data_IF_822927888398
#
_entry.id   IF_822927888398
#
_cell.length_a   1.000
_cell.length_b   1.000
_cell.length_c   1.000
_cell.angle_alpha   90.00
_cell.angle_beta   90.00
_cell.angle_gamma   90.00
#
_symmetry.space_group_name_H-M   'P 1'
#
loop_
_entity.id
_entity.type
_entity.pdbx_description
1 polymer ?
#
# COMPACT_ATOMS: atom_id res chain seq x y z
N UNK A 1 -2.38 -6.34 6.72
CA UNK A 1 -2.04 -6.00 7.93
C UNK A 1 -0.41 -6.30 8.24
N UNK A 2 0.44 -5.84 8.89
CA UNK A 2 1.71 -5.99 9.19
C UNK A 2 2.05 -6.92 10.62
N UNK A 3 1.15 -7.53 11.09
CA UNK A 3 1.32 -8.53 11.98
C UNK A 3 1.58 -9.39 11.51
N UNK A 4 1.78 -10.39 10.73
CA UNK A 4 3.12 -11.19 10.42
C UNK A 4 4.88 -11.16 10.77
N UNK A 5 4.82 -9.98 10.49
CA UNK A 5 6.13 -8.76 10.71
C UNK A 5 6.33 -8.62 11.86
N UNK A 6 5.23 -8.18 12.54
CA UNK A 6 5.46 -8.36 14.50
C UNK A 6 5.33 -9.50 15.55
N UNK A 7 5.23 -10.19 14.74
CA UNK A 7 4.80 -11.82 15.46
C UNK A 7 5.78 -12.45 15.29
N UNK A 8 6.53 -12.10 14.30
CA UNK A 8 7.50 -13.11 13.82
C UNK A 8 6.94 -14.29 12.65
N UNK A 9 5.65 -14.29 12.24
CA UNK A 9 4.80 -15.29 11.91
C UNK A 9 4.82 -15.59 10.32
N UNK A 10 5.25 -16.33 9.44
CA UNK A 10 4.75 -16.47 8.07
C UNK A 10 3.62 -15.35 7.65
N UNK A 11 3.53 -14.90 6.35
CA UNK A 11 2.46 -14.48 6.11
C UNK A 11 1.38 -15.65 5.61
N UNK A 12 0.39 -15.64 5.84
CA UNK A 12 -0.90 -16.46 5.60
C UNK A 12 -1.12 -16.59 4.18
N UNK A 13 -1.12 -17.06 3.14
CA UNK A 13 -1.30 -16.71 1.93
C UNK A 13 -3.01 -16.99 1.76
N UNK A 14 -3.73 -17.98 2.57
CA UNK A 14 -5.19 -17.86 2.26
C UNK A 14 -5.76 -16.81 2.75
N UNK A 15 -4.90 -16.41 3.99
CA UNK A 15 -5.38 -14.58 4.68
C UNK A 15 -5.25 -13.98 3.51
N UNK A 16 -3.88 -13.53 2.99
CA UNK A 16 -3.23 -12.43 1.96
C UNK A 16 -4.61 -12.54 0.80
N UNK A 17 -4.86 -13.73 -0.11
CA UNK A 17 -5.82 -13.93 -1.39
C UNK A 17 -6.95 -13.27 -1.08
N UNK A 18 -7.65 -13.90 0.25
CA UNK A 18 -8.87 -13.28 1.02
C UNK A 18 -8.74 -11.16 1.26
N UNK A 19 -7.57 -10.98 1.37
CA UNK A 19 -7.43 -9.31 1.74
C UNK A 19 -7.68 -8.82 0.43
N UNK A 20 -6.83 -9.40 -0.31
CA UNK A 20 -6.69 -8.84 -1.97
C UNK A 20 -7.68 -9.02 -2.89
N UNK A 21 -8.94 -9.88 -2.46
CA UNK A 21 -10.13 -10.07 -2.96
C UNK A 21 -11.52 -9.05 -2.07
N UNK A 22 -10.84 -8.72 -1.04
CA UNK A 22 -11.44 -7.60 -0.36
C UNK A 22 -11.65 -6.42 -1.10
N UNK A 23 -9.79 -6.06 -1.40
CA UNK A 23 -9.66 -4.54 -2.31
C UNK A 23 -10.04 -4.45 -3.64
N UNK A 24 -10.09 -5.84 -4.10
CA UNK A 24 -10.07 -5.87 -5.70
C UNK A 24 -11.61 -4.64 -6.52
N UNK A 25 -13.16 -4.91 -5.45
CA UNK A 25 -14.17 -4.10 -6.17
C UNK A 25 -13.66 -2.39 -5.79
N UNK A 26 -12.62 -1.84 -4.80
CA UNK A 26 -12.29 -0.67 -4.53
C UNK A 26 -11.53 -0.76 -5.90
N UNK A 27 -10.34 -1.07 -6.16
CA UNK A 27 -9.76 -0.97 -7.10
C UNK A 27 -9.99 -0.82 -8.63
N UNK A 28 -11.50 -2.02 -8.79
CA UNK A 28 -12.49 -1.72 -10.10
C UNK A 28 -12.92 -0.56 -9.95
N UNK A 29 -13.69 0.29 -8.84
CA UNK A 29 -14.15 1.51 -9.08
C UNK A 29 -13.08 2.48 -9.58
N UNK A 30 -12.37 2.28 -8.53
CA UNK A 30 -11.11 3.71 -9.30
C UNK A 30 -10.60 3.48 -10.95
N UNK A 31 -10.46 2.26 -11.46
CA UNK A 31 -10.18 2.41 -12.85
C UNK A 31 -11.02 2.49 -13.72
N UNK A 32 -12.30 1.68 -13.72
CA UNK A 32 -13.01 1.28 -14.42
C UNK A 32 -14.21 2.84 -14.14
N UNK A 33 -14.57 3.68 -13.10
CA UNK A 33 -15.27 4.55 -13.01
C UNK A 33 -14.91 5.91 -12.64
N UNK A 34 -14.38 5.87 -11.31
CA UNK A 34 -13.54 7.48 -11.55
C UNK A 34 -12.21 8.00 -12.84
N UNK A 35 -11.41 6.70 -12.84
CA UNK A 35 -10.24 7.27 -13.67
C UNK A 35 -10.70 7.56 -14.91
N UNK A 36 -11.63 6.51 -15.54
CA UNK A 36 -12.23 6.75 -16.92
C UNK A 36 -12.67 7.83 -17.41
N UNK A 37 -12.96 9.44 -16.00
CA UNK A 37 -13.78 10.45 -16.25
C UNK A 37 -12.89 11.34 -16.42
N UNK A 38 -11.49 11.43 -15.17
CA UNK A 38 -10.63 11.75 -14.54
C UNK A 38 -9.24 11.45 -14.81
N UNK A 39 -8.54 12.39 -14.88
CA UNK A 39 -6.82 12.00 -14.84
C UNK A 39 -6.54 11.29 -13.11
N UNK A 40 -6.83 12.32 -12.39
CA UNK A 40 -6.49 12.44 -10.99
C UNK A 40 -8.55 11.89 -10.35
N UNK A 41 -8.05 11.46 -8.88
CA UNK A 41 -9.31 10.65 -8.52
C UNK A 41 -10.69 11.84 -8.36
N UNK A 42 -10.37 13.31 -7.75
CA UNK A 42 -11.08 14.30 -7.10
C UNK A 42 -11.46 15.22 -8.38
N UNK A 43 -10.23 15.54 -8.97
CA UNK A 43 -9.99 16.37 -9.64
C UNK A 43 -9.70 16.97 -11.45
N UNK A 44 -9.04 17.88 -12.21
CA UNK A 44 -8.21 17.53 -13.42
C UNK A 44 -6.98 17.47 -12.86
N UNK A 45 -6.49 17.93 -11.44
CA UNK A 45 -5.41 18.38 -11.09
C UNK A 45 -4.79 17.19 -9.66
N UNK A 46 -4.00 17.23 -9.49
CA UNK A 46 -3.05 16.32 -8.27
C UNK A 46 -3.75 17.04 -7.00
N UNK A 47 -4.32 16.16 -6.31
CA UNK A 47 -5.00 16.54 -5.03
C UNK A 47 -4.61 15.97 -3.62
N UNK A 48 -5.00 15.68 -2.50
CA UNK A 48 -5.14 15.17 -1.09
C UNK A 48 -5.64 13.95 -1.45
N UNK A 49 -7.10 14.25 -2.10
CA UNK A 49 -7.56 12.84 -2.89
C UNK A 49 -6.20 11.35 -3.20
N UNK A 50 -5.85 11.97 -3.98
CA UNK A 50 -4.56 11.13 -4.87
C UNK A 50 -3.68 10.74 -3.87
N UNK A 51 -3.00 11.85 -3.48
CA UNK A 51 -2.02 11.43 -2.11
C UNK A 51 -1.95 10.50 -1.16
N UNK A 52 -3.63 10.51 -0.60
CA UNK A 52 -4.25 9.58 0.33
C UNK A 52 -4.18 8.23 -0.52
N UNK A 53 -4.84 8.28 -1.55
CA UNK A 53 -4.80 6.70 -2.50
C UNK A 53 -3.69 6.15 -2.35
N UNK A 54 -2.76 7.17 -3.27
CA UNK A 54 -1.57 6.46 -3.74
C UNK A 54 -0.58 5.75 -2.16
N UNK A 55 -0.45 6.78 -1.12
CA UNK A 55 0.10 6.64 -0.10
C UNK A 55 -0.29 4.88 0.54
N UNK A 56 -2.05 4.41 0.63
CA UNK A 56 -2.34 3.39 1.26
C UNK A 56 -1.79 1.90 -0.34
N UNK A 57 -2.28 2.90 -1.60
CA UNK A 57 -1.80 1.77 -2.18
C UNK A 57 -0.55 1.09 -2.90
N UNK A 58 0.53 1.46 -2.45
CA UNK A 58 1.55 1.88 -2.49
C UNK A 58 2.05 0.52 -1.29
N UNK A 59 1.48 0.69 -0.16
CA UNK A 59 1.55 -0.23 0.84
C UNK A 59 1.54 -2.18 0.24
N UNK A 60 0.92 -2.62 0.04
CA UNK A 60 0.47 -3.72 -0.88
C UNK A 60 1.90 -4.22 -1.48
N UNK A 61 2.38 -2.82 -2.40
CA UNK A 61 3.15 -2.95 -3.32
C UNK A 61 4.89 -3.16 -2.84
N UNK A 62 4.64 -2.75 -1.60
CA UNK A 62 5.65 -2.74 -0.73
C UNK A 62 6.00 -4.10 -0.11
N UNK A 63 5.28 -4.66 0.29
CA UNK A 63 5.17 -5.95 0.30
C UNK A 63 5.06 -7.06 -0.52
N UNK A 64 5.03 -6.68 -1.81
CA UNK A 64 5.82 -7.59 -3.23
C UNK A 64 4.35 -7.81 -3.55
N UNK A 65 3.45 -7.37 -3.33
CA UNK A 65 2.13 -7.47 -3.92
C UNK A 65 1.84 -6.15 -4.98
N UNK A 66 1.89 -6.60 -6.12
CA UNK A 66 1.85 -5.65 -7.44
C UNK A 66 0.29 -5.87 -7.79
N UNK A 67 -0.68 -5.03 -6.99
CA UNK A 67 -1.99 -4.49 -6.99
C UNK A 67 -2.42 -3.54 -8.27
N UNK A 68 -1.02 -3.09 -9.55
CA UNK A 68 -1.60 -2.56 -9.70
C UNK A 68 -1.18 -2.53 -11.67
N UNK A 69 -0.87 -4.07 -11.88
CA UNK A 69 -1.02 -5.03 -12.92
C UNK A 69 -2.17 -5.16 -13.85
N UNK A 70 -3.55 -5.21 -13.12
CA UNK A 70 -4.81 -5.48 -13.64
C UNK A 70 -4.92 -4.40 -13.80
N UNK A 71 -4.91 -3.60 -13.43
CA UNK A 71 -5.94 -2.11 -13.74
C UNK A 71 -5.22 -1.05 -14.35
N UNK A 72 -4.97 -1.19 -15.42
CA UNK A 72 -4.15 0.05 -16.67
C UNK A 72 -4.49 1.56 -16.39
N UNK A 73 -5.60 1.82 -16.40
CA UNK A 73 -6.24 3.35 -15.50
C UNK A 73 -5.43 3.96 -14.35
N UNK A 74 -5.82 2.61 -13.04
CA UNK A 74 -4.77 2.92 -12.25
C UNK A 74 -3.67 3.39 -12.01
N UNK A 75 -2.56 2.23 -12.79
CA UNK A 75 -1.16 1.84 -13.45
C UNK A 75 -1.00 3.35 -13.99
N UNK A 76 -1.78 3.55 -15.00
CA UNK A 76 -1.26 5.37 -15.49
C UNK A 76 -1.45 6.45 -14.93
N UNK A 77 -2.45 6.49 -13.84
CA UNK A 77 -2.76 7.37 -12.66
C UNK A 77 -1.77 7.21 -11.58
N UNK A 78 -1.19 6.12 -11.39
CA UNK A 78 0.32 6.12 -10.45
C UNK A 78 1.25 6.71 -10.83
N UNK A 79 1.54 6.58 -12.50
CA UNK A 79 2.43 7.24 -12.69
C UNK A 79 2.57 8.71 -13.33
N UNK A 80 1.38 8.82 -13.30
CA UNK A 80 1.16 10.67 -13.26
C UNK A 80 1.36 11.19 -11.74
N UNK A 81 0.57 10.61 -11.01
CA UNK A 81 1.29 11.11 -9.23
C UNK A 81 2.30 10.95 -9.03
N UNK A 82 3.24 9.91 -9.00
CA UNK A 82 4.28 9.71 -9.27
C UNK A 82 5.68 10.96 -9.83
N UNK A 83 5.03 11.63 -11.20
CA UNK A 83 5.60 12.49 -12.01
C UNK A 83 5.52 14.04 -11.18
N UNK A 84 3.95 13.84 -10.67
CA UNK A 84 3.63 15.40 -10.03
C UNK A 84 4.60 15.54 -9.28
N UNK A 85 4.77 14.48 -8.12
CA UNK A 85 5.30 14.61 -7.03
C UNK A 85 6.75 14.60 -7.29
N UNK A 86 7.24 13.96 -8.13
CA UNK A 86 8.69 13.90 -8.53
C UNK A 86 9.61 12.79 -7.97
N UNK A 87 10.38 12.07 -8.19
CA UNK A 87 10.81 10.79 -8.04
C UNK A 87 11.76 11.12 -6.71
N UNK A 88 12.23 11.77 -6.47
CA UNK A 88 13.14 12.23 -5.23
C UNK A 88 12.35 11.84 -4.18
N UNK A 89 10.87 12.80 -3.71
CA UNK A 89 10.13 12.38 -3.17
C UNK A 89 9.27 11.21 -3.15
N UNK A 90 8.52 10.82 -3.59
CA UNK A 90 8.38 9.66 -4.07
C UNK A 90 9.77 8.77 -3.41
N UNK A 91 10.19 8.03 -3.23
CA UNK A 91 11.67 7.57 -3.03
C UNK A 91 12.00 7.81 -1.36
N UNK A 92 12.00 8.89 -1.01
CA UNK A 92 11.98 9.12 0.38
C UNK A 92 10.76 9.04 1.02
N UNK A 93 9.69 9.12 0.82
CA UNK A 93 8.56 9.22 1.57
C UNK A 93 8.35 7.24 1.57
N UNK A 94 8.67 6.72 0.54
CA UNK A 94 8.23 5.01 0.55
C UNK A 94 9.64 4.38 0.98
N UNK A 95 10.53 4.78 1.16
CA UNK A 95 11.95 4.53 1.63
C UNK A 95 11.46 3.63 2.88
N UNK A 96 11.09 4.12 3.87
CA UNK A 96 10.99 2.75 4.84
C UNK A 96 9.72 1.75 4.71
N UNK A 97 9.21 1.74 3.18
CA UNK A 97 7.85 0.90 3.26
C UNK A 97 8.42 -0.21 2.29
N UNK A 98 9.43 1.03 0.90
CA UNK A 98 9.75 -0.62 -0.58
C UNK A 98 11.77 -0.91 0.11
N UNK A 99 11.86 -0.78 1.30
CA UNK A 99 13.06 -1.07 1.36
C UNK A 99 12.72 -2.72 2.24
N UNK A 100 13.84 -3.79 1.40
CA UNK A 100 13.63 -4.44 2.09
C UNK A 100 14.52 -5.03 3.66
N UNK A 101 13.49 -5.26 4.36
CA UNK A 101 14.01 -4.85 5.86
C UNK A 101 15.13 -5.57 6.08
N UNK A 102 16.23 -4.91 7.03
CA UNK A 102 17.19 -6.00 7.11
C UNK A 102 16.79 -6.60 8.59
N UNK A 103 17.68 -8.11 8.19
CA UNK A 103 17.40 -9.11 9.48
C UNK A 103 17.72 -8.38 10.44
N UNK A 104 18.48 -7.29 10.58
CA UNK A 104 19.07 -7.19 11.82
C UNK A 104 17.79 -5.81 12.33
N UNK A 105 17.53 -5.43 11.82
CA UNK A 105 15.68 -4.54 12.29
C UNK A 105 14.51 -5.58 12.61
N UNK A 106 14.33 -7.16 12.67
CA UNK A 106 13.84 -7.83 13.16
C UNK A 106 14.28 -7.94 14.89
N UNK A 107 15.10 -7.51 15.18
CA UNK A 107 16.05 -7.29 16.68
C UNK A 107 15.07 -6.23 17.48
N UNK A 108 14.14 -6.35 16.77
CA UNK A 108 12.61 -5.94 18.01
C UNK A 108 13.44 -5.79 20.02
N UNK A 109 13.31 -5.26 20.43
CA UNK A 109 12.67 -5.83 21.85
C UNK A 109 11.13 -6.19 21.79
N UNK A 110 11.57 -7.63 22.58
CA UNK A 110 9.98 -8.55 22.40
C UNK A 110 9.41 -7.66 23.20
N UNK A 111 8.95 -7.05 23.99
CA UNK A 111 8.42 -6.54 25.04
C UNK A 111 7.47 -5.46 23.64
N UNK A 112 7.86 -4.74 23.38
CA UNK A 112 7.72 -3.94 22.16
C UNK A 112 6.90 -4.19 21.18
N UNK A 113 7.43 -5.59 20.33
CA UNK A 113 6.60 -6.21 19.73
C UNK A 113 5.47 -7.53 20.19
N UNK A 114 5.40 -7.49 21.32
CA UNK A 114 3.84 -8.22 21.80
C UNK A 114 3.32 -6.85 21.98
N UNK A 115 3.46 -5.49 22.27
CA UNK A 115 2.62 -4.20 22.06
C UNK A 115 2.05 -4.40 20.95
N UNK A 116 2.98 -4.10 20.25
CA UNK A 116 2.24 -3.74 18.71
C UNK A 116 1.22 -4.74 18.12
N UNK A 117 2.06 -6.23 18.68
CA UNK A 117 0.71 -7.61 18.56
C UNK A 117 -0.69 -6.89 18.47
N UNK A 118 -0.67 -6.53 19.94
CA UNK A 118 -1.81 -6.44 20.28
C UNK A 118 -2.50 -5.83 19.80
N UNK A 119 -2.51 -3.94 20.11
CA UNK A 119 -2.80 -3.00 19.55
C UNK A 119 -3.24 -3.04 17.97
N UNK A 120 -2.64 -3.98 16.86
CA UNK A 120 -2.76 -4.38 15.85
C UNK A 120 -4.03 -5.32 15.51
N UNK A 121 -4.14 -6.46 16.88
CA UNK A 121 -5.04 -7.25 17.13
C UNK A 121 -6.35 -6.35 16.99
N UNK A 122 -6.35 -5.97 17.81
CA UNK A 122 -7.64 -4.83 18.33
C UNK A 122 -8.20 -4.18 17.64
N UNK A 123 -7.43 -3.51 16.19
CA UNK A 123 -7.81 -2.71 14.64
C UNK A 123 -8.57 -3.73 13.76
N UNK A 124 -8.36 -4.77 14.11
CA UNK A 124 -9.17 -6.13 13.10
C UNK A 124 -10.49 -6.63 13.39
#
# INVERSE_FOLDING_TARGET
SLLPHFSGQPVDPVRLDRLLEKLKPALRHLDQEVLATKPFLATEQLSLADLMAFTELMQPTAVGCDIFQDWPRLAAWRARVEAALGPELVQDAHRLVLQPRDPRDAQRDPKLAQELVQRLLERL
#
